data_IF_760381541387
#
_entry.id   IF_760381541387
#
_cell.length_a   1.000
_cell.length_b   1.000
_cell.length_c   1.000
_cell.angle_alpha   90.00
_cell.angle_beta   90.00
_cell.angle_gamma   90.00
#
_symmetry.space_group_name_H-M   'P 1'
#
loop_
_entity.id
_entity.type
_entity.pdbx_description
1 polymer ?
#
# COMPACT_ATOMS: atom_id res chain seq x y z
N UNK A 1 28.78 -49.55 6.68
CA UNK A 1 28.02 -49.01 7.46
C UNK A 1 28.13 -47.75 7.70
N UNK A 2 28.87 -46.90 6.99
CA UNK A 2 28.95 -45.62 7.18
C UNK A 2 28.54 -44.12 6.19
N UNK A 3 28.11 -44.84 5.09
CA UNK A 3 27.49 -43.44 4.09
C UNK A 3 25.76 -43.04 4.25
N UNK A 4 25.22 -44.35 4.43
CA UNK A 4 23.20 -43.98 5.01
C UNK A 4 23.12 -43.57 6.10
N UNK A 5 24.15 -44.06 7.04
CA UNK A 5 24.00 -43.62 8.44
C UNK A 5 24.46 -41.95 8.67
N UNK A 6 25.56 -41.73 7.76
CA UNK A 6 25.87 -40.26 8.24
C UNK A 6 24.57 -39.46 7.05
N UNK A 7 23.89 -39.81 6.08
CA UNK A 7 23.06 -39.29 5.20
C UNK A 7 22.16 -38.93 6.11
N UNK A 8 21.23 -40.10 7.41
CA UNK A 8 20.12 -40.00 7.97
C UNK A 8 20.33 -39.03 8.82
N UNK A 9 21.24 -38.72 9.27
CA UNK A 9 21.64 -38.08 10.06
C UNK A 9 21.96 -36.41 9.87
N UNK A 10 22.12 -36.08 9.05
CA UNK A 10 22.00 -34.88 8.21
C UNK A 10 20.74 -34.79 7.61
N UNK A 11 20.04 -35.46 6.93
CA UNK A 11 18.60 -35.15 7.15
C UNK A 11 17.25 -34.89 8.67
N UNK A 12 18.03 -35.72 9.85
CA UNK A 12 17.01 -35.17 10.55
C UNK A 12 17.15 -34.29 11.37
N UNK A 13 18.06 -33.54 10.88
CA UNK A 13 18.53 -32.47 11.51
C UNK A 13 17.76 -31.28 10.87
N UNK A 14 17.69 -31.51 9.74
CA UNK A 14 17.15 -30.43 8.35
C UNK A 14 15.44 -30.15 8.54
N UNK A 15 14.87 -31.21 9.40
CA UNK A 15 13.20 -30.85 9.47
C UNK A 15 12.87 -30.32 11.10
N UNK A 16 14.03 -30.68 11.73
CA UNK A 16 13.42 -30.17 13.00
C UNK A 16 14.40 -29.33 13.94
N UNK A 17 15.39 -28.48 13.37
CA UNK A 17 15.66 -26.72 13.47
C UNK A 17 14.54 -25.96 13.62
N UNK A 18 14.21 -25.19 14.30
CA UNK A 18 13.17 -23.91 13.87
C UNK A 18 14.27 -22.83 13.95
N UNK A 19 14.11 -21.66 13.50
CA UNK A 19 14.59 -20.44 13.25
C UNK A 19 15.33 -19.91 14.13
N UNK A 20 15.31 -20.07 15.56
CA UNK A 20 16.33 -19.38 16.50
C UNK A 20 17.54 -20.70 16.50
N UNK A 21 17.06 -22.11 16.48
CA UNK A 21 18.48 -23.27 16.61
C UNK A 21 19.42 -22.93 15.21
N UNK A 22 18.44 -23.05 13.72
CA UNK A 22 19.35 -22.89 12.32
C UNK A 22 19.91 -21.37 12.55
N UNK A 23 19.19 -19.93 12.55
CA UNK A 23 19.89 -19.09 12.14
C UNK A 23 19.75 -17.88 13.43
N UNK A 24 20.24 -17.94 14.29
CA UNK A 24 20.36 -17.10 15.44
C UNK A 24 20.42 -15.81 15.60
N UNK A 25 21.09 -15.27 14.32
CA UNK A 25 21.21 -13.64 13.79
C UNK A 25 19.51 -13.53 13.49
N UNK A 26 19.28 -14.12 12.22
CA UNK A 26 18.38 -13.47 11.55
C UNK A 26 16.98 -14.09 12.76
N UNK A 27 16.98 -14.63 13.77
CA UNK A 27 15.64 -14.61 14.25
C UNK A 27 15.84 -13.14 15.63
N UNK A 28 17.40 -12.78 15.91
CA UNK A 28 17.43 -11.84 16.68
C UNK A 28 16.73 -10.46 16.05
N UNK A 29 17.09 -10.54 14.59
CA UNK A 29 16.65 -9.46 13.92
C UNK A 29 14.81 -8.95 13.54
N UNK A 30 14.29 -10.23 13.36
CA UNK A 30 13.17 -10.47 13.21
C UNK A 30 12.41 -10.57 14.92
N UNK A 31 13.34 -10.76 15.95
CA UNK A 31 12.62 -10.82 17.25
C UNK A 31 12.48 -8.80 17.13
N UNK A 32 13.73 -8.68 17.27
CA UNK A 32 13.79 -6.44 16.98
C UNK A 32 12.98 -5.79 16.37
N UNK A 33 12.71 -6.62 15.35
CA UNK A 33 11.70 -5.89 14.65
C UNK A 33 10.20 -6.14 15.31
N UNK A 34 9.72 -6.94 15.85
CA UNK A 34 8.57 -7.77 16.11
C UNK A 34 8.41 -6.36 17.69
N UNK A 35 9.63 -6.00 18.48
CA UNK A 35 9.91 -5.45 18.93
C UNK A 35 9.79 -3.94 18.88
N UNK A 36 10.07 -3.88 17.71
CA UNK A 36 10.08 -2.25 17.44
C UNK A 36 8.70 -1.95 17.06
N UNK A 37 7.50 -2.84 16.09
CA UNK A 37 6.27 -2.71 16.25
C UNK A 37 5.47 -2.53 17.16
N UNK A 38 5.46 -3.70 18.77
CA UNK A 38 5.08 -3.57 19.86
C UNK A 38 5.55 -2.30 20.44
N UNK A 39 5.97 -1.26 20.50
CA UNK A 39 6.68 -0.24 20.84
C UNK A 39 6.81 1.14 20.28
N UNK A 40 6.53 1.13 19.27
CA UNK A 40 6.29 2.60 18.50
C UNK A 40 4.51 2.60 17.65
N UNK A 41 4.70 3.97 17.68
CA UNK A 41 3.34 4.56 16.78
C UNK A 41 3.57 4.38 15.28
N UNK A 42 2.94 3.21 14.63
CA UNK A 42 3.50 3.34 13.29
C UNK A 42 2.23 3.88 12.25
N UNK A 43 2.76 5.17 11.74
CA UNK A 43 1.85 6.02 10.93
C UNK A 43 1.91 6.07 9.50
N UNK A 44 3.13 5.00 9.13
CA UNK A 44 3.49 5.08 7.62
C UNK A 44 2.30 4.73 7.24
N UNK A 45 1.51 5.05 6.08
CA UNK A 45 0.40 4.94 5.56
C UNK A 45 -0.22 4.06 4.59
N UNK A 46 1.22 3.25 4.07
CA UNK A 46 1.15 2.08 2.96
C UNK A 46 1.69 1.02 3.98
N UNK A 47 1.17 1.08 5.14
CA UNK A 47 2.19 -0.38 6.64
C UNK A 47 0.90 -0.46 6.85
N UNK A 48 0.85 -1.82 7.58
CA UNK A 48 -0.96 -2.69 8.58
C UNK A 48 0.22 -3.66 9.24
N UNK A 49 -0.98 -4.09 10.27
CA UNK A 49 -0.75 -5.30 10.71
C UNK A 49 -1.37 -6.41 10.21
N UNK A 50 -0.69 -7.75 9.84
CA UNK A 50 -1.95 -8.03 9.20
C UNK A 50 -1.93 -9.21 10.32
N UNK A 51 -3.45 -10.57 10.48
CA UNK A 51 -3.84 -11.37 11.24
C UNK A 51 -2.68 -12.28 11.29
N UNK A 52 -2.66 -13.28 12.53
CA UNK A 52 -2.03 -14.24 13.13
C UNK A 52 -2.41 -15.26 11.77
N UNK A 53 -3.49 -15.95 11.15
CA UNK A 53 -3.94 -16.59 10.18
C UNK A 53 -3.42 -16.11 8.61
N UNK A 54 -3.33 -15.09 8.48
CA UNK A 54 -2.31 -14.65 7.27
C UNK A 54 -1.13 -15.08 7.28
N UNK A 55 0.04 -15.06 8.62
CA UNK A 55 1.01 -15.15 9.06
C UNK A 55 0.97 -16.50 8.95
N UNK A 56 -0.01 -17.73 9.57
CA UNK A 56 0.17 -18.92 9.06
C UNK A 56 0.02 -19.64 7.74
N UNK A 57 -0.70 -18.59 6.98
CA UNK A 57 -0.73 -19.01 5.71
C UNK A 57 0.55 -19.15 4.80
N UNK A 58 1.02 -17.92 4.96
CA UNK A 58 2.17 -17.05 4.21
C UNK A 58 3.43 -18.35 4.65
N UNK A 59 3.20 -18.57 5.76
CA UNK A 59 4.45 -19.60 6.62
C UNK A 59 4.38 -21.01 5.95
N UNK A 60 3.02 -21.47 5.44
CA UNK A 60 3.12 -22.64 5.37
C UNK A 60 3.69 -23.38 4.10
N UNK A 61 3.40 -24.93 4.22
CA UNK A 61 4.28 -25.85 3.19
C UNK A 61 3.57 -25.71 1.66
N UNK A 62 2.93 -24.72 1.11
CA UNK A 62 2.40 -24.07 -0.29
C UNK A 62 3.64 -23.33 -0.51
N UNK A 63 4.71 -22.94 -0.17
CA UNK A 63 6.02 -22.30 -0.61
C UNK A 63 6.65 -23.44 -1.25
N UNK A 64 6.68 -24.90 -0.99
CA UNK A 64 7.34 -25.89 -1.74
C UNK A 64 6.78 -26.25 -3.00
N UNK A 65 5.35 -26.09 -3.27
CA UNK A 65 4.84 -26.00 -4.95
C UNK A 65 5.20 -25.35 -5.68
N UNK A 66 6.02 -25.65 -7.11
CA UNK A 66 5.79 -25.03 -8.00
C UNK A 66 4.13 -24.95 -8.76
N UNK A 67 3.66 -24.34 -9.79
CA UNK A 67 2.21 -23.96 -9.87
C UNK A 67 2.41 -22.91 -11.07
N UNK A 68 2.82 -22.99 -11.94
CA UNK A 68 3.25 -22.72 -13.43
C UNK A 68 2.05 -22.81 -13.85
N UNK A 69 1.32 -21.76 -14.41
CA UNK A 69 0.01 -21.39 -15.20
C UNK A 69 -1.03 -21.13 -13.93
N UNK A 70 -2.36 -21.85 -14.67
CA UNK A 70 -3.78 -21.45 -13.59
C UNK A 70 -4.63 -22.42 -13.46
N UNK A 71 -5.48 -22.44 -12.42
CA UNK A 71 -5.99 -23.31 -11.78
C UNK A 71 -6.94 -23.61 -12.78
N UNK A 72 -6.53 -25.30 -12.90
CA UNK A 72 -7.13 -26.58 -13.68
C UNK A 72 -6.77 -26.53 -15.10
N UNK A 73 -5.22 -25.39 -15.33
CA UNK A 73 -4.40 -25.60 -16.37
C UNK A 73 -3.21 -25.06 -15.69
N UNK A 74 -2.38 -26.21 -15.26
CA UNK A 74 -1.21 -26.35 -14.82
C UNK A 74 -0.15 -26.71 -15.63
N UNK A 75 1.38 -26.27 -15.59
CA UNK A 75 2.37 -27.06 -16.15
C UNK A 75 2.86 -28.28 -15.04
N UNK A 76 2.22 -28.24 -14.61
CA UNK A 76 3.12 -29.16 -13.30
C UNK A 76 2.08 -30.19 -12.78
N UNK A 77 2.13 -31.11 -12.53
CA UNK A 77 1.04 -32.51 -11.60
C UNK A 77 1.10 -31.97 -10.18
N UNK A 78 0.09 -32.13 -9.33
CA UNK A 78 0.24 -31.86 -7.66
C UNK A 78 -0.44 -30.88 -7.46
N UNK A 79 -1.47 -30.14 -8.27
CA UNK A 79 -1.70 -28.47 -8.12
C UNK A 79 -2.97 -28.77 -7.63
N UNK A 80 -3.91 -29.99 -7.34
CA UNK A 80 -5.18 -30.24 -6.58
C UNK A 80 -5.60 -29.38 -5.44
N UNK A 81 -4.29 -29.41 -4.57
CA UNK A 81 -4.85 -28.05 -3.33
C UNK A 81 -4.66 -26.64 -3.57
N UNK A 82 -3.12 -26.80 -4.59
CA UNK A 82 -3.05 -24.88 -4.51
C UNK A 82 -3.95 -24.33 -5.32
N UNK A 83 -4.69 -25.13 -6.28
CA UNK A 83 -5.76 -24.94 -7.14
C UNK A 83 -6.85 -24.11 -5.96
N UNK A 84 -7.76 -24.94 -5.47
CA UNK A 84 -8.28 -24.59 -4.22
C UNK A 84 -8.13 -23.18 -3.60
N UNK A 85 -6.75 -23.00 -3.02
CA UNK A 85 -6.30 -21.87 -2.47
C UNK A 85 -6.22 -20.66 -3.58
N UNK A 86 -5.79 -20.82 -4.74
CA UNK A 86 -6.36 -19.60 -5.76
C UNK A 86 -7.30 -19.42 -6.06
N UNK A 87 -8.72 -20.54 -6.23
CA UNK A 87 -9.86 -20.30 -6.39
C UNK A 87 -10.68 -19.51 -5.49
N UNK A 88 -10.14 -20.16 -4.20
CA UNK A 88 -11.00 -19.06 -3.07
C UNK A 88 -10.49 -17.78 -3.11
N UNK A 89 -8.85 -17.65 -3.41
CA UNK A 89 -8.76 -16.08 -3.30
C UNK A 89 -9.25 -15.10 -4.68
N UNK A 90 -9.58 -15.83 -6.02
CA UNK A 90 -10.39 -15.30 -6.79
C UNK A 90 -11.85 -15.05 -6.45
N UNK A 91 -12.48 -16.29 -5.69
CA UNK A 91 -14.21 -15.96 -6.11
C UNK A 91 -14.31 -15.10 -4.82
N UNK A 92 -13.23 -14.83 -3.53
CA UNK A 92 -13.64 -14.05 -2.74
C UNK A 92 -13.06 -12.55 -3.50
N UNK A 93 -11.94 -11.98 -4.02
CA UNK A 93 -11.64 -11.10 -4.48
C UNK A 93 -12.79 -10.05 -5.47
N UNK A 94 -13.45 -11.00 -6.32
CA UNK A 94 -14.58 -10.91 -7.36
C UNK A 94 -15.37 -10.66 -6.36
N UNK A 95 -16.34 -11.00 -5.19
CA UNK A 95 -17.16 -10.97 -4.18
C UNK A 95 -17.10 -9.62 -3.61
N UNK A 96 -15.67 -9.08 -3.31
CA UNK A 96 -15.70 -8.32 -2.36
C UNK A 96 -15.12 -6.87 -3.31
N UNK A 97 -15.13 -7.12 -4.48
CA UNK A 97 -15.19 -5.80 -5.28
C UNK A 97 -15.92 -5.56 -6.44
N UNK A 98 -17.22 -6.42 -6.18
CA UNK A 98 -17.79 -6.69 -7.38
C UNK A 98 -17.69 -6.45 -8.59
N UNK A 99 -16.80 -7.31 -9.34
CA UNK A 99 -16.01 -7.40 -9.98
C UNK A 99 -16.29 -9.09 -11.00
N UNK A 100 -16.47 -9.12 -12.40
CA UNK A 100 -16.12 -10.35 -12.99
C UNK A 100 -15.18 -11.45 -13.14
N UNK A 101 -14.10 -10.46 -13.24
CA UNK A 101 -12.67 -11.57 -13.16
C UNK A 101 -11.51 -10.83 -12.43
N UNK A 102 -10.69 -11.78 -12.07
CA UNK A 102 -9.58 -11.43 -11.36
C UNK A 102 -7.99 -12.20 -11.49
N UNK A 103 -7.11 -11.47 -11.63
CA UNK A 103 -5.86 -12.59 -11.30
C UNK A 103 -5.32 -12.29 -10.01
N UNK A 104 -4.90 -12.94 -9.08
CA UNK A 104 -4.60 -12.79 -7.75
C UNK A 104 -2.73 -13.71 -7.81
N UNK A 105 -2.49 -13.59 -8.93
CA UNK A 105 -0.73 -14.03 -8.68
C UNK A 105 0.47 -13.06 -9.09
N UNK A 106 -0.36 -11.77 -9.33
CA UNK A 106 1.02 -10.74 -9.12
C UNK A 106 1.47 -10.68 -8.03
N UNK A 107 3.34 -11.21 -8.06
CA UNK A 107 3.85 -10.69 -6.43
C UNK A 107 3.92 -9.71 -5.94
N UNK A 108 3.74 -7.68 -6.43
CA UNK A 108 3.49 -6.95 -6.63
C UNK A 108 2.45 -5.99 -6.63
N UNK A 109 1.64 -5.14 -6.71
CA UNK A 109 1.07 -3.72 -7.33
C UNK A 109 2.00 -2.85 -8.07
N UNK A 110 3.52 -2.95 -8.42
CA UNK A 110 3.92 -2.64 -9.70
C UNK A 110 4.47 -4.14 -10.48
N UNK A 111 4.39 -4.70 -10.45
CA UNK A 111 3.81 -6.09 -11.17
C UNK A 111 2.71 -5.88 -11.74
N UNK A 112 1.88 -6.03 -10.69
CA UNK A 112 0.16 -5.80 -11.22
C UNK A 112 -0.03 -5.05 -12.59
N UNK A 113 0.40 -3.55 -12.19
CA UNK A 113 1.07 -2.57 -13.66
C UNK A 113 1.78 -2.99 -14.22
N UNK A 114 2.19 -3.68 -14.50
CA UNK A 114 3.37 -3.67 -15.31
C UNK A 114 2.71 -4.93 -16.69
N UNK A 115 2.07 -5.85 -15.83
CA UNK A 115 1.21 -6.71 -16.45
C UNK A 115 -0.14 -6.14 -17.52
N UNK A 116 -0.80 -4.97 -17.23
CA UNK A 116 -1.21 -4.08 -17.39
C UNK A 116 -0.86 -3.43 -18.79
N UNK A 117 0.52 -2.54 -18.48
CA UNK A 117 0.89 -2.24 -19.60
C UNK A 117 1.19 -3.00 -20.72
N UNK A 118 2.38 -4.33 -20.28
CA UNK A 118 2.27 -5.22 -21.29
C UNK A 118 1.18 -5.75 -22.24
N UNK A 119 -0.01 -6.27 -21.13
CA UNK A 119 -1.04 -6.85 -22.38
C UNK A 119 -2.10 -5.85 -23.07
N UNK A 120 -1.30 -3.76 -22.88
CA UNK A 120 -2.80 -3.59 -23.87
C UNK A 120 -1.53 -2.14 -24.30
N UNK A 121 0.02 -1.64 -24.56
CA UNK A 121 0.29 -1.15 -25.07
C UNK A 121 1.47 -1.25 -25.18
N UNK A 122 2.34 -1.02 -26.36
CA UNK A 122 4.02 -1.02 -26.67
C UNK A 122 5.20 -0.50 -26.09
N UNK A 123 6.12 -0.62 -25.99
CA UNK A 123 7.08 0.52 -25.37
C UNK A 123 7.11 2.05 -26.84
N UNK A 124 7.11 2.59 -26.52
CA UNK A 124 6.97 4.32 -26.96
C UNK A 124 5.22 4.92 -27.11
N UNK A 125 4.49 4.05 -26.31
CA UNK A 125 3.21 4.63 -26.41
C UNK A 125 2.79 5.44 -25.20
N UNK A 126 2.32 6.51 -25.39
CA UNK A 126 1.81 7.62 -24.43
C UNK A 126 1.10 7.27 -23.28
N UNK A 127 1.49 7.16 -21.86
CA UNK A 127 0.86 6.95 -21.12
C UNK A 127 0.28 8.40 -19.79
N UNK A 128 -0.63 9.05 -19.09
CA UNK A 128 -0.98 10.14 -18.53
C UNK A 128 -1.23 9.77 -17.21
N UNK A 129 -0.28 9.89 -16.43
CA UNK A 129 -0.49 9.62 -14.83
C UNK A 129 -0.61 10.83 -13.68
N UNK A 130 -0.94 10.29 -12.46
CA UNK A 130 -0.78 11.38 -11.71
C UNK A 130 0.99 11.87 -11.32
N UNK A 131 1.49 13.10 -11.37
CA UNK A 131 3.14 13.42 -10.99
C UNK A 131 3.00 12.76 -9.57
N UNK A 132 4.70 12.36 -9.35
CA UNK A 132 5.20 12.11 -8.03
C UNK A 132 5.05 12.86 -6.69
N UNK A 133 5.44 14.58 -7.73
CA UNK A 133 4.90 15.32 -7.10
C UNK A 133 3.46 16.00 -5.98
N UNK A 134 2.53 15.59 -7.12
CA UNK A 134 0.62 15.19 -6.70
C UNK A 134 0.99 14.26 -6.15
N UNK A 135 1.43 13.60 -5.64
CA UNK A 135 1.31 12.12 -5.06
C UNK A 135 1.28 11.14 -5.83
N UNK A 136 1.46 10.80 -7.17
CA UNK A 136 1.28 9.87 -7.75
C UNK A 136 2.09 8.26 -7.36
N UNK A 137 2.26 7.70 -7.91
CA UNK A 137 2.90 6.20 -7.69
C UNK A 137 4.15 6.04 -8.77
N UNK A 138 5.38 5.33 -8.62
CA UNK A 138 6.60 5.58 -9.46
C UNK A 138 5.70 4.76 -10.81
N UNK A 139 5.27 3.05 -11.01
CA UNK A 139 4.90 2.91 -11.80
C UNK A 139 3.43 3.82 -12.50
N UNK A 140 3.51 4.91 -12.29
CA UNK A 140 2.98 5.87 -13.12
C UNK A 140 2.91 6.78 -14.15
N UNK A 141 4.13 6.64 -14.33
CA UNK A 141 5.25 6.85 -15.24
C UNK A 141 6.57 7.75 -14.87
N UNK A 142 7.14 7.36 -13.56
CA UNK A 142 8.34 8.40 -12.80
C UNK A 142 9.35 7.59 -13.86
N UNK A 143 10.06 8.43 -13.99
CA UNK A 143 11.33 8.49 -15.03
C UNK A 143 12.47 7.11 -14.74
N UNK A 144 12.80 6.73 -13.20
CA UNK A 144 13.57 5.78 -12.65
C UNK A 144 12.64 4.29 -12.97
N UNK A 145 11.69 4.66 -13.20
CA UNK A 145 10.49 3.68 -12.92
C UNK A 145 10.45 2.89 -14.50
N UNK A 146 10.60 1.39 -14.63
CA UNK A 146 9.59 0.94 -15.79
C UNK A 146 8.65 1.61 -16.62
N UNK A 147 8.01 2.18 -15.81
CA UNK A 147 6.85 2.95 -17.09
C UNK A 147 7.33 4.26 -17.40
N UNK A 148 8.20 5.22 -16.51
CA UNK A 148 9.00 6.01 -17.03
C UNK A 148 9.81 5.76 -18.58
N UNK A 149 10.65 4.35 -18.33
CA UNK A 149 11.26 4.28 -19.05
C UNK A 149 10.81 3.36 -20.77
N UNK A 150 9.94 2.96 -20.46
CA UNK A 150 9.02 2.39 -21.80
C UNK A 150 8.13 3.59 -22.33
N UNK A 151 7.67 4.13 -22.10
CA UNK A 151 6.62 4.77 -22.61
C UNK A 151 6.58 6.35 -22.44
N UNK A 152 6.31 7.42 -23.22
CA UNK A 152 6.02 8.77 -23.22
C UNK A 152 4.97 8.78 -22.08
N UNK A 153 5.82 8.84 -21.03
CA UNK A 153 4.94 8.99 -20.04
C UNK A 153 4.55 11.14 -19.83
N UNK A 154 2.95 10.91 -19.85
CA UNK A 154 2.59 12.92 -19.28
C UNK A 154 2.64 12.54 -18.12
N UNK A 155 2.53 13.63 -17.17
CA UNK A 155 1.80 13.57 -15.81
C UNK A 155 0.52 14.97 -15.69
N UNK A 156 -0.14 15.05 -15.23
CA UNK A 156 -1.15 15.74 -14.79
C UNK A 156 -0.84 16.03 -12.99
N UNK A 157 -1.20 17.31 -13.07
CA UNK A 157 -1.06 17.24 -11.55
C UNK A 157 -2.21 17.79 -10.60
N UNK A 158 -2.37 18.06 -9.04
CA UNK A 158 -3.22 18.76 -8.75
C UNK A 158 -3.04 20.45 -8.62
N UNK A 159 -4.55 21.14 -8.22
CA UNK A 159 -4.36 22.52 -8.38
C UNK A 159 -3.85 23.08 -7.02
N UNK A 160 -2.90 23.69 -7.55
CA UNK A 160 -2.22 24.73 -6.52
C UNK A 160 -3.37 25.37 -4.99
N UNK A 161 -4.37 25.48 -5.45
CA UNK A 161 -4.99 26.10 -4.36
C UNK A 161 -5.62 25.65 -4.06
N UNK A 162 -5.91 24.28 -4.59
CA UNK A 162 -7.48 23.24 -3.62
C UNK A 162 -6.62 22.37 -3.08
N UNK A 163 -5.19 22.14 -3.51
CA UNK A 163 -4.84 20.44 -4.09
C UNK A 163 -5.89 19.65 -4.44
N UNK A 164 -6.32 20.09 -4.81
CA UNK A 164 -7.65 18.83 -5.87
C UNK A 164 -7.21 18.81 -7.20
N UNK A 165 -7.58 17.32 -8.00
CA UNK A 165 -7.07 17.22 -9.09
C UNK A 165 -7.86 17.89 -9.98
N UNK A 166 -7.35 19.11 -11.30
CA UNK A 166 -7.82 19.36 -11.88
C UNK A 166 -8.27 18.67 -12.78
N UNK A 167 -9.54 18.25 -13.21
CA UNK A 167 -10.32 17.28 -14.07
C UNK A 167 -10.00 17.95 -15.70
N UNK A 168 -10.36 19.39 -15.70
CA UNK A 168 -9.93 19.98 -16.89
C UNK A 168 -8.89 19.94 -17.23
N UNK A 169 -8.18 19.97 -16.60
CA UNK A 169 -6.11 19.47 -16.81
C UNK A 169 -5.96 18.63 -17.49
N UNK A 170 -6.74 17.22 -17.11
CA UNK A 170 -6.51 15.98 -17.43
C UNK A 170 -6.98 15.66 -18.45
N UNK A 171 -8.33 16.16 -19.07
CA UNK A 171 -8.62 16.31 -20.39
C UNK A 171 -8.24 17.01 -21.31
N UNK A 172 -7.16 18.32 -21.33
CA UNK A 172 -6.80 19.06 -22.01
C UNK A 172 -5.78 18.57 -22.41
N UNK A 173 -4.69 17.77 -21.19
CA UNK A 173 -3.55 16.83 -21.54
C UNK A 173 -4.26 15.63 -22.35
N UNK A 174 -5.25 14.75 -22.17
CA UNK A 174 -5.58 13.51 -22.75
C UNK A 174 -6.15 14.33 -24.69
N UNK A 175 -6.64 15.12 -25.01
CA UNK A 175 -7.09 15.87 -26.09
C UNK A 175 -5.68 16.25 -26.99
N UNK A 176 -5.21 16.91 -25.92
CA UNK A 176 -3.82 17.28 -26.84
C UNK A 176 -2.28 15.72 -27.55
N UNK A 177 -2.69 14.99 -26.44
CA UNK A 177 -1.47 13.90 -26.23
C UNK A 177 -1.89 12.53 -26.88
N UNK A 178 -3.08 12.25 -26.54
CA UNK A 178 -4.07 11.02 -27.44
C UNK A 178 -3.47 9.89 -26.63
N UNK A 179 -3.28 9.63 -25.15
CA UNK A 179 -2.79 8.72 -24.63
C UNK A 179 -3.59 7.38 -24.95
N UNK A 180 -2.60 6.04 -24.20
CA UNK A 180 -3.33 4.80 -24.76
C UNK A 180 -3.51 4.70 -23.10
N UNK A 181 -3.21 5.02 -22.48
CA UNK A 181 -3.82 4.06 -20.96
C UNK A 181 -3.56 5.84 -20.28
N UNK A 182 -5.01 6.61 -19.20
CA UNK A 182 -4.98 7.45 -18.25
C UNK A 182 -4.99 6.39 -17.13
N UNK A 183 -4.13 7.03 -15.97
CA UNK A 183 -4.16 6.22 -14.64
C UNK A 183 -4.09 6.61 -13.45
N UNK A 184 -6.08 7.06 -13.23
CA UNK A 184 -6.24 7.18 -11.47
C UNK A 184 -5.70 6.57 -10.47
N UNK A 185 -5.34 7.27 -9.80
CA UNK A 185 -4.75 6.39 -8.44
C UNK A 185 -3.97 7.48 -8.13
N UNK A 186 -3.22 7.48 -6.34
CA UNK A 186 -2.46 7.94 -5.88
C UNK A 186 -1.99 7.09 -4.75
N UNK A 187 -0.10 7.50 -4.09
CA UNK A 187 0.01 7.18 -3.26
C UNK A 187 -0.10 8.00 -2.18
N UNK A 188 -0.56 9.62 -2.17
CA UNK A 188 -0.39 10.65 -1.33
C UNK A 188 -1.22 11.88 -1.82
N UNK A 189 -2.37 11.34 -2.65
CA UNK A 189 -3.71 11.85 -2.51
C UNK A 189 -4.77 11.36 -1.36
N UNK A 190 -5.00 12.61 -0.97
CA UNK A 190 -5.87 12.38 0.40
C UNK A 190 -7.22 12.57 -0.22
N UNK A 191 -7.82 12.98 -1.33
CA UNK A 191 -9.21 13.77 -1.56
C UNK A 191 -9.64 12.43 -1.78
N UNK A 192 -11.15 12.66 -2.56
CA UNK A 192 -12.22 11.49 -3.10
C UNK A 192 -11.71 11.48 -5.07
N UNK A 193 -11.37 10.50 -5.57
CA UNK A 193 -11.09 10.88 -7.14
C UNK A 193 -12.21 10.48 -7.36
N UNK A 194 -12.75 11.10 -8.21
CA UNK A 194 -13.92 10.62 -9.53
C UNK A 194 -13.90 9.81 -10.76
N UNK A 195 -14.11 8.79 -10.56
CA UNK A 195 -13.36 7.71 -11.40
C UNK A 195 -14.64 8.22 -12.57
N UNK A 196 -15.87 8.22 -12.15
CA UNK A 196 -16.55 8.62 -13.68
C UNK A 196 -15.95 10.04 -14.43
N UNK A 197 -15.63 11.12 -14.00
CA UNK A 197 -14.60 12.03 -14.75
C UNK A 197 -13.08 11.12 -15.49
N UNK A 198 -13.01 10.37 -15.08
CA UNK A 198 -12.03 10.25 -15.58
C UNK A 198 -12.07 9.55 -16.66
N UNK A 199 -13.69 8.42 -16.29
CA UNK A 199 -13.90 7.74 -17.74
C UNK A 199 -14.36 8.36 -18.66
N UNK A 200 -15.25 9.24 -18.37
CA UNK A 200 -15.65 10.25 -19.37
C UNK A 200 -14.55 10.94 -20.49
N UNK A 201 -13.58 11.43 -19.76
CA UNK A 201 -12.25 11.34 -20.60
C UNK A 201 -11.53 10.46 -21.29
N UNK A 202 -11.22 9.56 -20.72
CA UNK A 202 -10.99 8.31 -21.58
C UNK A 202 -11.63 8.05 -22.52
N UNK A 203 -13.33 8.30 -22.95
CA UNK A 203 -14.13 7.32 -23.89
C UNK A 203 -13.85 9.18 -24.90
N UNK A 204 -13.59 9.93 -24.73
CA UNK A 204 -13.48 11.07 -25.92
C UNK A 204 -12.00 10.84 -26.74
N UNK A 205 -11.04 10.12 -26.09
CA UNK A 205 -9.32 9.84 -26.71
C UNK A 205 -9.33 8.10 -26.87
N UNK A 206 -10.65 7.79 -27.03
CA UNK A 206 -10.59 6.14 -26.53
C UNK A 206 -9.03 5.61 -26.34
N UNK A 207 -8.86 5.61 -25.11
CA UNK A 207 -8.01 5.49 -23.78
C UNK A 207 -8.28 4.08 -23.22
N UNK A 208 -7.69 3.54 -22.49
CA UNK A 208 -7.76 2.62 -21.33
C UNK A 208 -7.70 3.27 -20.30
N UNK A 209 -8.80 3.40 -19.25
CA UNK A 209 -9.07 3.78 -18.06
C UNK A 209 -8.12 2.34 -16.82
N UNK A 210 -7.10 2.77 -16.36
CA UNK A 210 -6.31 2.04 -15.33
C UNK A 210 -6.59 2.84 -13.77
N UNK A 211 -7.06 1.85 -13.16
CA UNK A 211 -7.19 2.30 -11.51
C UNK A 211 -6.32 1.92 -11.14
N UNK A 212 -5.62 2.31 -10.49
CA UNK A 212 -4.38 1.84 -9.28
C UNK A 212 -5.03 2.25 -8.00
N UNK A 213 -5.86 1.15 -7.40
CA UNK A 213 -6.56 1.58 -6.09
C UNK A 213 -5.46 0.78 -4.83
N UNK A 214 -4.26 0.70 -5.39
CA UNK A 214 -3.46 0.29 -4.08
C UNK A 214 -4.08 0.96 -2.76
N UNK A 215 -3.37 2.24 -2.87
CA UNK A 215 -3.70 2.64 -1.14
C UNK A 215 -4.82 2.98 -0.68
N UNK A 216 -5.67 2.75 -1.12
CA UNK A 216 -7.59 2.92 -0.81
C UNK A 216 -8.21 2.13 -1.24
N UNK A 217 -7.68 0.58 -1.35
CA UNK A 217 -8.65 -0.71 -1.89
C UNK A 217 -9.00 -1.14 -0.67
N UNK A 218 -8.67 -1.20 0.92
CA UNK A 218 -9.34 -1.52 1.93
C UNK A 218 -10.37 -0.52 1.98
N UNK A 219 -10.79 0.29 1.83
CA UNK A 219 -11.40 1.36 2.17
C UNK A 219 -12.79 1.57 0.56
N UNK A 220 -12.28 1.03 -0.43
CA UNK A 220 -13.36 0.45 -1.36
C UNK A 220 -13.88 -1.16 -0.90
N UNK A 221 -13.46 -1.67 -0.49
CA UNK A 221 -13.75 -3.19 -0.10
C UNK A 221 -14.75 -2.82 1.88
N UNK A 222 -14.67 -1.82 2.22
CA UNK A 222 -15.28 -1.79 3.32
C UNK A 222 -16.63 -0.83 2.89
N UNK A 223 -16.39 -0.14 2.04
CA UNK A 223 -17.64 0.77 1.39
C UNK A 223 -17.89 2.20 1.25
N UNK A 224 -16.48 2.53 2.46
CA UNK A 224 -15.71 3.72 2.66
C UNK A 224 -15.23 4.99 1.50
N UNK A 225 -15.05 3.77 0.37
CA UNK A 225 -14.86 4.69 -0.64
C UNK A 225 -15.16 4.30 -2.11
N UNK A 226 -15.66 5.06 -3.12
CA UNK A 226 -16.18 4.72 -4.47
C UNK A 226 -15.30 3.57 -4.95
N UNK A 227 -16.39 2.35 -5.53
CA UNK A 227 -15.83 1.67 -6.40
C UNK A 227 -15.58 2.11 -7.60
N UNK A 228 -14.04 1.26 -8.39
CA UNK A 228 -13.17 2.18 -9.47
C UNK A 228 -13.90 1.13 -10.80
N UNK A 229 -14.51 -0.29 -10.17
CA UNK A 229 -14.66 -1.49 -11.06
C UNK A 229 -15.80 -0.79 -12.15
N UNK A 230 -16.90 -0.13 -11.75
CA UNK A 230 -17.61 0.28 -12.42
C UNK A 230 -17.87 0.91 -13.49
N UNK A 231 -16.54 1.33 -13.77
CA UNK A 231 -16.11 2.39 -14.61
C UNK A 231 -14.55 2.72 -15.25
N UNK A 232 -13.79 1.59 -14.62
CA UNK A 232 -12.27 1.15 -15.36
C UNK A 232 -12.12 -0.32 -15.94
N UNK A 233 -11.70 0.41 -17.08
CA UNK A 233 -11.66 -0.96 -17.95
C UNK A 233 -10.20 -2.16 -16.86
N UNK A 234 -9.59 -1.78 -16.40
CA UNK A 234 -8.62 -2.25 -15.58
C UNK A 234 -8.57 -1.93 -14.45
N UNK A 235 -8.67 -2.25 -12.93
CA UNK A 235 -8.07 -1.79 -11.77
C UNK A 235 -7.17 -2.99 -10.87
N UNK A 236 -6.09 -2.23 -10.66
CA UNK A 236 -4.81 -3.00 -9.70
C UNK A 236 -5.20 -2.38 -8.36
N UNK A 237 -4.62 -3.21 -7.69
CA UNK A 237 -4.34 -3.23 -6.41
C UNK A 237 -2.99 -4.07 -5.69
N UNK A 238 -2.65 -3.13 -4.44
CA UNK A 238 -1.58 -4.28 -3.16
C UNK A 238 -2.63 -4.87 -2.40
N UNK A 239 -2.14 -5.77 -1.94
CA UNK A 239 -2.76 -6.54 -0.75
C UNK A 239 -2.18 -6.11 0.71
N UNK A 240 -1.30 -5.29 1.02
CA UNK A 240 -0.97 -5.31 2.35
C UNK A 240 -1.35 -3.87 2.78
N UNK A 241 -1.84 -2.77 2.24
CA UNK A 241 -2.06 -1.61 2.85
C UNK A 241 -3.39 -1.54 3.66
N UNK A 242 -4.40 -0.43 3.89
CA UNK A 242 -5.72 -0.64 4.16
C UNK A 242 -6.55 -1.93 3.89
N UNK A 243 -6.07 -2.65 3.00
CA UNK A 243 -6.85 -3.95 2.77
C UNK A 243 -6.32 -5.13 4.52
N UNK A 244 -5.38 -5.32 4.63
CA UNK A 244 -4.67 -5.60 5.72
C UNK A 244 -4.30 -6.89 5.32
N UNK A 245 -3.55 -7.17 4.40
CA UNK A 245 -3.34 -8.75 3.76
C UNK A 245 -1.71 -9.04 3.62
N UNK A 246 -1.28 -9.89 2.90
CA UNK A 246 0.29 -10.18 2.67
C UNK A 246 0.26 -9.27 1.98
N UNK A 247 1.93 -8.95 1.79
CA UNK A 247 2.65 -8.11 0.68
C UNK A 247 2.39 -8.99 -1.11
N UNK A 248 1.47 -8.16 -1.81
CA UNK A 248 0.98 -8.70 -2.70
C UNK A 248 0.67 -8.11 -4.10
N UNK A 249 -0.06 -8.21 -5.23
CA UNK A 249 -0.83 -7.73 -6.42
C UNK A 249 -2.16 -8.20 -6.89
N UNK A 250 -3.13 -7.27 -7.44
CA UNK A 250 -4.17 -8.02 -7.74
C UNK A 250 -4.81 -7.37 -9.09
N UNK A 251 -5.59 -8.01 -10.38
CA UNK A 251 -5.67 -7.32 -11.50
C UNK A 251 -7.02 -7.48 -11.17
N UNK A 252 -8.06 -7.12 -11.33
CA UNK A 252 -9.59 -6.82 -11.89
C UNK A 252 -10.19 -6.05 -12.92
N UNK A 253 -10.96 -6.87 -13.28
CA UNK A 253 -11.57 -6.35 -14.61
C UNK A 253 -13.13 -6.98 -14.95
N UNK A 254 -13.86 -6.27 -15.27
CA UNK A 254 -15.29 -7.04 -15.97
C UNK A 254 -15.55 -7.36 -17.04
N UNK A 255 -14.11 -7.29 -17.95
CA UNK A 255 -14.34 -6.99 -19.59
C UNK A 255 -13.09 -9.12 -19.52
N UNK A 256 -13.99 -9.78 -20.36
CA UNK A 256 -13.70 -11.20 -20.35
C UNK A 256 -12.48 -10.69 -21.22
N UNK A 257 -12.35 -10.36 -22.55
CA UNK A 257 -11.44 -10.25 -23.52
C UNK A 257 -9.99 -9.57 -22.90
N UNK A 258 -9.91 -8.78 -21.83
CA UNK A 258 -8.74 -7.91 -20.97
C UNK A 258 -8.28 -9.03 -19.82
N UNK A 259 -9.20 -9.70 -19.14
CA UNK A 259 -8.68 -10.60 -18.60
C UNK A 259 -8.09 -12.19 -18.94
N UNK A 260 -8.03 -12.39 -20.43
CA UNK A 260 -7.15 -13.94 -21.12
C UNK A 260 -6.21 -12.58 -21.09
N UNK A 261 -5.45 -11.42 -21.97
CA UNK A 261 -4.52 -10.56 -21.98
C UNK A 261 -4.01 -10.28 -20.29
N UNK A 262 -4.53 -9.92 -19.91
CA UNK A 262 -3.45 -9.51 -18.25
C UNK A 262 -2.93 -11.26 -17.79
N UNK A 263 -3.44 -11.86 -17.56
CA UNK A 263 -3.64 -13.31 -17.50
C UNK A 263 -2.30 -13.90 -18.21
N UNK A 264 -1.94 -13.66 -19.53
CA UNK A 264 -1.41 -13.85 -20.30
C UNK A 264 -0.09 -13.36 -20.09
N UNK A 265 0.08 -11.80 -19.47
CA UNK A 265 0.56 -10.99 -19.67
C UNK A 265 1.67 -10.57 -18.06
N UNK A 266 0.83 -11.60 -16.78
CA UNK A 266 1.71 -12.42 -15.46
C UNK A 266 2.08 -13.51 -15.87
N UNK A 267 1.47 -14.25 -16.48
CA UNK A 267 2.14 -15.69 -16.51
C UNK A 267 1.98 -16.20 -18.42
N UNK A 268 3.05 -16.66 -19.00
CA UNK A 268 4.29 -16.17 -18.69
C UNK A 268 5.15 -15.30 -19.08
N UNK A 269 4.33 -14.01 -19.13
CA UNK A 269 5.17 -12.81 -19.58
C UNK A 269 5.89 -12.12 -18.73
N UNK A 270 5.12 -12.11 -17.48
CA UNK A 270 6.76 -10.96 -16.38
C UNK A 270 6.91 -11.63 -14.68
N UNK A 271 6.27 -13.02 -14.99
CA UNK A 271 6.33 -13.74 -14.32
C UNK A 271 6.04 -15.87 -14.17
N UNK A 272 7.50 -16.50 -13.23
CA UNK A 272 7.35 -17.80 -13.26
C UNK A 272 5.96 -18.28 -12.45
N UNK A 273 6.64 -18.89 -11.62
CA UNK A 273 5.17 -19.96 -10.76
C UNK A 273 5.43 -19.10 -9.56
N UNK A 274 3.87 -18.69 -9.55
CA UNK A 274 3.11 -18.23 -8.57
C UNK A 274 3.61 -18.22 -6.76
N UNK A 275 3.61 -17.51 -6.46
CA UNK A 275 3.72 -17.87 -4.54
C UNK A 275 2.55 -18.18 -4.05
N UNK A 276 2.71 -19.60 -4.41
CA UNK A 276 1.03 -19.87 -3.79
C UNK A 276 0.46 -19.99 -1.88
N UNK A 277 2.33 -19.90 -1.22
CA UNK A 277 1.38 -19.79 -0.19
C UNK A 277 1.03 -18.28 0.62
N UNK A 278 1.52 -16.82 -0.85
CA UNK A 278 1.35 -15.74 -0.80
C UNK A 278 -0.32 -15.25 -1.02
N UNK A 279 -0.43 -16.63 -2.08
CA UNK A 279 -1.97 -16.34 -2.56
C UNK A 279 -2.96 -16.75 -1.48
N UNK A 280 -2.43 -18.06 -0.89
CA UNK A 280 -3.05 -18.64 0.66
C UNK A 280 -3.59 -16.96 1.68
N UNK A 281 -2.27 -16.97 1.63
CA UNK A 281 -3.06 -15.88 2.82
C UNK A 281 -3.42 -14.57 1.69
N UNK A 282 -3.34 -14.38 0.56
CA UNK A 282 -4.61 -13.40 -0.06
C UNK A 282 -6.09 -13.98 -0.04
N UNK A 283 -6.33 -15.39 -0.02
CA UNK A 283 -7.68 -15.91 -0.01
C UNK A 283 -7.98 -15.68 1.80
N UNK A 284 -6.82 -15.47 2.81
CA UNK A 284 -7.33 -15.18 3.98
C UNK A 284 -7.84 -14.04 4.01
N UNK A 285 -7.13 -12.75 3.69
CA UNK A 285 -7.33 -11.50 3.69
C UNK A 285 -8.32 -11.16 3.20
N UNK A 286 -8.85 -11.51 2.26
CA UNK A 286 -10.21 -11.51 1.25
C UNK A 286 -11.50 -11.85 2.00
N UNK A 287 -10.79 -13.03 2.68
CA UNK A 287 -12.71 -13.56 3.76
C UNK A 287 -12.54 -12.33 4.96
N UNK A 288 -11.70 -12.39 5.59
CA UNK A 288 -11.47 -10.97 6.39
C UNK A 288 -12.05 -10.12 6.09
N UNK A 289 -11.50 -9.66 4.82
CA UNK A 289 -11.73 -8.09 4.26
C UNK A 289 -13.88 -8.11 3.55
N UNK A 290 -14.53 -9.12 3.81
CA UNK A 290 -16.04 -9.40 3.71
C UNK A 290 -16.54 -9.74 5.15
N UNK A 291 -16.17 -9.71 6.08
CA UNK A 291 -17.06 -9.35 7.33
C UNK A 291 -17.47 -7.89 7.76
N UNK A 292 -18.01 -7.96 8.50
CA UNK A 292 -18.68 -6.77 9.05
C UNK A 292 -17.89 -6.13 9.56
N UNK A 293 -16.40 -6.77 10.62
CA UNK A 293 -15.99 -6.26 11.54
C UNK A 293 -14.65 -5.02 10.55
N UNK A 294 -14.36 -6.01 9.51
CA UNK A 294 -13.95 -5.21 8.44
C UNK A 294 -14.22 -3.78 7.50
N UNK A 295 -15.86 -3.52 8.13
CA UNK A 295 -16.19 -2.76 7.71
C UNK A 295 -16.50 -1.35 8.77
N UNK A 296 -16.37 -1.95 9.80
CA UNK A 296 -16.39 -0.97 10.88
C UNK A 296 -14.78 -0.60 11.15
N UNK A 297 -13.82 -1.53 10.72
CA UNK A 297 -12.37 -1.07 11.03
C UNK A 297 -12.07 -0.13 9.86
N UNK A 298 -12.73 0.16 8.45
CA UNK A 298 -12.42 0.40 6.86
C UNK A 298 -13.17 2.33 7.91
N UNK A 299 -14.35 2.27 8.59
CA UNK A 299 -14.96 3.13 9.36
C UNK A 299 -14.21 4.12 10.16
N UNK A 300 -13.03 3.54 11.17
CA UNK A 300 -12.83 3.70 12.11
C UNK A 300 -11.19 4.45 11.47
N UNK A 301 -10.92 4.12 10.27
CA UNK A 301 -9.64 4.12 9.63
C UNK A 301 -9.60 5.62 9.34
N UNK A 302 -10.76 5.67 8.71
CA UNK A 302 -11.14 7.55 8.34
C UNK A 302 -11.44 8.20 9.27
N UNK A 303 -12.19 7.84 10.31
CA UNK A 303 -12.42 8.70 11.42
C UNK A 303 -11.19 8.80 11.95
N UNK A 304 -10.56 8.52 12.45
CA UNK A 304 -9.39 8.66 13.26
C UNK A 304 -8.19 9.37 12.19
N UNK A 305 -8.22 9.08 11.26
CA UNK A 305 -7.36 10.20 9.79
C UNK A 305 -7.85 11.47 10.36
N UNK A 306 -9.61 11.80 9.98
CA UNK A 306 -9.91 12.65 10.23
C UNK A 306 -9.68 13.44 11.93
N UNK A 307 -9.51 13.23 12.67
CA UNK A 307 -9.38 13.17 13.99
C UNK A 307 -7.66 13.66 13.95
N UNK A 308 -7.19 13.10 13.57
CA UNK A 308 -5.56 13.42 13.54
C UNK A 308 -5.04 14.36 12.53
N UNK A 309 -5.88 14.42 11.88
CA UNK A 309 -6.12 15.69 11.09
C UNK A 309 -6.17 16.78 11.41
N UNK A 310 -7.48 17.05 12.44
CA UNK A 310 -8.19 18.11 13.16
C UNK A 310 -7.35 18.67 14.34
N UNK A 311 -6.93 17.53 14.69
CA UNK A 311 -5.67 17.67 15.88
C UNK A 311 -3.82 18.10 15.96
N UNK A 312 -4.20 18.09 14.30
CA UNK A 312 -2.66 18.68 14.04
C UNK A 312 -3.67 20.08 13.52
N UNK A 313 -4.15 20.50 13.35
CA UNK A 313 -4.71 21.67 12.64
C UNK A 313 -5.02 22.67 13.60
N UNK A 314 -5.54 21.76 14.92
CA UNK A 314 -5.89 22.99 16.35
C UNK A 314 -4.31 23.05 16.84
N UNK A 315 -3.11 22.54 16.68
CA UNK A 315 -1.84 22.95 16.75
C UNK A 315 -1.14 23.52 15.89
N UNK A 316 -1.59 24.32 14.67
CA UNK A 316 -1.05 24.77 13.77
C UNK A 316 -0.25 24.65 12.95
N UNK A 317 -0.72 22.87 12.74
CA UNK A 317 -0.07 22.66 11.29
C UNK A 317 -0.99 22.56 9.92
N UNK A 318 -0.71 22.66 8.80
CA UNK A 318 -1.15 23.22 7.82
C UNK A 318 -1.44 21.53 7.10
N UNK A 319 -2.42 20.63 6.78
CA UNK A 319 -2.69 19.61 6.07
C UNK A 319 -2.94 19.92 4.85
N UNK A 320 -2.18 19.47 3.87
CA UNK A 320 -2.34 19.75 2.68
C UNK A 320 -3.81 19.31 1.97
N UNK A 321 -4.60 20.07 0.43
CA UNK A 321 -5.70 20.07 0.74
C UNK A 321 -6.97 20.38 1.54
N UNK A 322 -6.45 20.58 2.94
CA UNK A 322 -6.96 21.21 3.98
C UNK A 322 -7.74 20.56 4.70
N UNK A 323 -7.49 19.05 4.78
CA UNK A 323 -7.84 17.47 5.12
C UNK A 323 -8.01 16.25 4.88
N UNK A 324 -8.49 15.23 4.93
CA UNK A 324 -8.39 14.15 4.52
C UNK A 324 -9.64 12.99 4.44
N UNK A 325 -10.31 12.88 3.21
CA UNK A 325 -11.46 11.83 3.03
C UNK A 325 -10.79 10.20 3.26
N UNK A 326 -10.00 9.82 3.58
CA UNK A 326 -8.93 8.88 3.06
C UNK A 326 -8.19 8.41 4.64
N UNK A 327 -7.49 7.44 4.45
CA UNK A 327 -6.68 6.84 5.53
C UNK A 327 -4.97 7.81 5.66
N UNK A 328 -4.94 8.86 4.82
CA UNK A 328 -3.69 9.84 4.79
C UNK A 328 -4.44 10.78 4.57
N UNK A 329 -3.25 11.63 5.53
CA UNK A 329 -2.73 13.16 4.87
C UNK A 329 -1.40 13.35 4.84
N UNK A 330 -1.18 14.52 4.08
CA UNK A 330 0.29 15.33 4.23
C UNK A 330 -0.14 16.73 4.96
N UNK A 331 1.03 16.40 5.89
CA UNK A 331 1.45 17.76 6.81
C UNK A 331 2.69 18.44 5.76
N UNK A 332 2.19 19.65 5.73
CA UNK A 332 2.84 20.71 5.36
C UNK A 332 3.69 21.06 6.67
N UNK A 333 5.35 21.37 6.51
CA UNK A 333 6.05 21.74 7.42
C UNK A 333 6.86 22.87 7.55
N UNK A 334 6.67 24.10 6.04
CA UNK A 334 7.11 25.21 5.48
C UNK A 334 7.22 26.37 6.69
N UNK A 335 5.85 26.57 6.88
CA UNK A 335 5.58 27.51 8.27
C UNK A 335 5.93 27.24 9.30
N UNK A 336 6.87 25.99 9.93
CA UNK A 336 7.48 25.31 10.77
C UNK A 336 9.03 25.54 10.89
N UNK A 337 9.78 25.87 9.44
CA UNK A 337 10.47 25.99 9.23
C UNK A 337 11.71 24.83 9.31
N UNK A 338 10.83 23.31 9.35
CA UNK A 338 11.37 22.01 9.53
C UNK A 338 11.52 21.62 8.27
N UNK A 339 11.99 20.62 7.71
CA UNK A 339 11.85 19.75 6.44
C UNK A 339 11.18 18.43 7.20
N UNK A 340 11.00 18.08 5.59
CA UNK A 340 10.29 16.54 5.76
C UNK A 340 11.64 15.79 6.62
N UNK A 341 12.61 15.51 6.03
CA UNK A 341 13.80 14.84 6.67
C UNK A 341 14.12 14.77 8.46
N UNK A 342 14.57 15.99 8.81
CA UNK A 342 14.66 16.35 10.17
C UNK A 342 13.20 15.89 10.80
N UNK A 343 12.11 16.19 10.50
CA UNK A 343 10.84 15.77 11.44
C UNK A 343 10.82 14.06 11.15
N UNK A 344 11.07 13.33 9.91
CA UNK A 344 11.08 12.16 9.90
C UNK A 344 11.91 11.42 10.77
N UNK A 345 13.35 12.11 10.72
CA UNK A 345 14.14 11.73 12.03
C UNK A 345 14.12 11.61 12.95
N UNK A 346 13.47 12.72 13.72
CA UNK A 346 13.29 13.28 15.13
C UNK A 346 11.81 12.67 15.61
N UNK A 347 10.81 12.24 14.61
CA UNK A 347 9.86 11.78 15.54
C UNK A 347 10.08 10.01 15.07
N UNK A 348 10.90 9.74 14.44
CA UNK A 348 11.54 8.28 15.03
C UNK A 348 12.02 8.03 15.93
N UNK A 349 13.25 9.25 16.57
CA UNK A 349 13.55 8.69 17.57
C UNK A 349 12.93 8.96 19.00
N UNK A 350 11.47 9.43 18.85
CA UNK A 350 10.37 9.48 19.36
C UNK A 350 9.46 8.80 19.41
N UNK A 351 10.03 7.47 18.44
CA UNK A 351 9.05 6.35 18.49
C UNK A 351 7.50 6.47 17.67
N UNK A 352 7.70 7.48 16.94
CA UNK A 352 6.44 7.45 15.89
C UNK A 352 6.86 7.62 14.62
N UNK A 353 6.64 6.69 13.97
CA UNK A 353 7.32 5.88 12.76
C UNK A 353 6.60 6.54 11.40
N UNK A 354 6.69 8.03 10.78
CA UNK A 354 5.80 8.27 9.20
C UNK A 354 7.52 8.24 8.13
N UNK A 355 6.48 8.57 6.84
CA UNK A 355 7.67 9.23 6.32
C UNK A 355 8.02 10.47 5.79
N UNK A 356 8.62 10.74 5.66
CA UNK A 356 9.18 12.34 4.80
C UNK A 356 8.49 12.27 2.96
N UNK A 357 7.61 13.21 2.79
CA UNK A 357 7.23 13.42 1.70
C UNK A 357 6.94 14.64 1.28
N UNK A 358 7.18 15.04 -0.06
CA UNK A 358 6.94 16.08 -0.64
C UNK A 358 5.75 16.67 -1.09
N UNK A 359 5.60 18.22 -0.66
CA UNK A 359 4.35 18.64 -0.53
C UNK A 359 4.22 19.22 -2.13
N UNK A 360 2.65 18.82 -2.91
CA UNK A 360 2.83 19.54 -4.01
C UNK A 360 3.46 20.31 -4.10
N UNK A 361 4.24 20.89 -5.31
CA UNK A 361 5.02 22.14 -5.71
C UNK A 361 5.68 22.17 -4.81
N UNK A 362 6.03 20.97 -4.04
CA UNK A 362 7.40 21.11 -3.08
C UNK A 362 8.66 22.29 -3.77
N UNK A 363 9.32 22.93 -3.35
CA UNK A 363 10.77 23.80 -3.65
C UNK A 363 12.08 22.78 -3.34
N UNK A 364 12.07 22.05 -1.93
CA UNK A 364 12.94 21.49 -1.40
C UNK A 364 13.10 19.81 -2.75
N UNK A 365 14.47 19.19 -2.50
CA UNK A 365 14.44 17.68 -3.27
C UNK A 365 14.18 16.76 -2.43
N UNK A 366 13.82 15.93 -3.85
CA UNK A 366 12.99 14.63 -2.82
C UNK A 366 13.41 14.32 -1.51
N UNK A 367 14.98 14.16 -1.16
CA UNK A 367 15.33 13.17 -0.29
C UNK A 367 15.64 14.39 0.51
N UNK A 368 15.00 15.62 0.73
CA UNK A 368 14.96 16.82 1.90
C UNK A 368 13.35 16.33 2.36
N UNK A 369 12.19 17.28 1.19
CA UNK A 369 11.03 17.50 1.36
C UNK A 369 10.21 18.70 2.13
N UNK A 370 9.42 19.54 2.35
CA UNK A 370 9.06 20.02 2.94
C UNK A 370 7.51 19.64 4.00
N UNK A 371 7.71 18.12 3.51
CA UNK A 371 6.56 17.68 4.82
C UNK A 371 7.02 16.60 5.03
N UNK A 372 5.90 16.05 5.91
CA UNK A 372 5.71 13.98 6.17
C UNK A 372 4.25 13.41 5.44
N UNK A 373 4.35 12.46 5.47
CA UNK A 373 3.00 11.79 4.90
C UNK A 373 2.87 11.03 6.87
N UNK A 374 1.30 11.26 6.92
CA UNK A 374 1.06 10.73 7.80
C UNK A 374 -0.65 9.66 7.02
N UNK A 375 -0.56 8.16 7.97
CA UNK A 375 -1.69 7.35 7.85
C UNK A 375 -2.09 6.78 9.07
N UNK A 376 -3.27 6.08 9.12
CA UNK A 376 -3.92 5.75 10.19
C UNK A 376 -4.14 3.74 9.90
N UNK A 377 -4.18 3.22 9.47
CA UNK A 377 -4.21 1.70 9.47
C UNK A 377 -3.69 0.79 10.09
N UNK A 378 -2.22 1.14 10.43
CA UNK A 378 -1.94 0.27 11.29
C UNK A 378 -1.76 0.27 12.57
N UNK A 379 -2.41 1.70 13.52
CA UNK A 379 -2.48 1.99 14.75
C UNK A 379 -4.21 1.83 15.00
N UNK A 380 -4.87 2.07 13.53
CA UNK A 380 -6.46 1.83 14.13
C UNK A 380 -6.48 -0.08 14.02
N UNK A 381 -5.61 -0.91 13.16
CA UNK A 381 -6.07 -2.00 13.05
C UNK A 381 -5.52 -2.86 14.80
N UNK A 382 -4.37 -2.31 15.48
CA UNK A 382 -3.99 -2.20 16.90
C UNK A 382 -5.25 -1.61 17.99
N UNK A 383 -5.77 -1.14 17.46
CA UNK A 383 -6.97 -0.81 18.67
C UNK A 383 -7.36 0.87 18.95
N UNK A 384 -6.30 1.91 18.08
CA UNK A 384 -6.29 3.09 18.89
C UNK A 384 -7.90 3.68 18.04
N UNK A 385 -8.12 4.51 19.21
CA UNK A 385 -9.21 5.14 18.68
C UNK A 385 -9.47 6.67 18.51
N UNK A 386 -10.44 7.52 18.87
CA UNK A 386 -9.97 8.92 18.59
C UNK A 386 -9.28 9.48 19.46
N UNK A 387 -9.30 8.76 21.15
CA UNK A 387 -8.20 9.60 22.01
C UNK A 387 -6.90 9.48 21.42
N UNK A 388 -6.43 8.32 21.46
CA UNK A 388 -5.25 8.33 21.03
C UNK A 388 -4.94 8.92 20.22
N UNK A 389 -5.27 8.91 18.90
CA UNK A 389 -5.17 9.91 17.44
C UNK A 389 -5.46 11.35 17.92
N UNK A 390 -6.21 11.94 18.94
CA UNK A 390 -5.83 12.99 19.16
C UNK A 390 -4.70 13.10 20.01
N UNK A 391 -4.11 12.51 21.09
CA UNK A 391 -3.39 12.56 22.01
C UNK A 391 -1.41 12.41 20.94
N UNK A 392 -1.62 11.54 19.95
CA UNK A 392 -0.96 11.34 18.56
C UNK A 392 -0.81 12.57 17.73
N UNK A 393 -1.84 13.51 17.39
CA UNK A 393 -1.63 14.70 17.14
C UNK A 393 -0.45 15.69 18.13
N UNK A 394 -0.93 15.91 19.50
CA UNK A 394 -0.37 16.81 20.43
C UNK A 394 1.35 15.77 20.28
N UNK A 395 1.15 15.14 20.53
CA UNK A 395 2.85 14.16 20.58
C UNK A 395 3.46 14.65 19.18
N UNK A 396 3.21 14.48 18.21
CA UNK A 396 3.78 15.29 16.63
C UNK A 396 4.05 16.30 16.89
N UNK A 397 3.07 17.04 17.48
CA UNK A 397 3.01 18.12 17.49
C UNK A 397 4.13 19.33 18.24
N UNK A 398 4.26 18.11 19.59
CA UNK A 398 5.17 18.80 20.24
C UNK A 398 6.80 18.39 19.93
N UNK A 399 7.24 17.54 19.78
CA UNK A 399 8.51 17.16 18.41
C UNK A 399 8.50 18.15 17.65
N UNK A 400 7.76 18.32 16.84
CA UNK A 400 7.92 19.29 15.85
C UNK A 400 8.44 20.62 15.98
N UNK A 401 7.55 21.11 17.25
CA UNK A 401 7.65 22.44 17.54
C UNK A 401 8.94 22.71 18.16
N UNK A 402 9.63 21.30 19.25
CA UNK A 402 10.79 21.42 20.03
C UNK A 402 11.55 21.22 18.80
N UNK A 403 11.59 20.97 17.99
CA UNK A 403 12.69 20.63 16.71
C UNK A 403 12.97 22.26 15.87
N UNK A 404 12.02 22.99 15.49
CA UNK A 404 11.69 24.08 15.12
C UNK A 404 12.22 25.15 15.81
N UNK A 405 11.94 25.06 17.34
CA UNK A 405 13.13 25.67 18.45
C UNK A 405 14.25 25.65 18.56
N UNK A 406 14.66 24.47 18.76
CA UNK A 406 16.03 24.30 18.46
C UNK A 406 16.48 23.11 17.83
N UNK A 407 16.68 23.27 16.49
CA UNK A 407 16.91 21.96 15.44
C UNK A 407 18.67 21.33 15.89
N UNK A 408 19.29 21.96 16.78
CA UNK A 408 20.37 20.97 17.01
C UNK A 408 19.91 20.01 18.02
N UNK A 409 19.39 20.23 18.94
CA UNK A 409 19.25 19.51 19.81
C UNK A 409 17.47 19.36 20.67
N UNK A 410 16.77 18.20 19.95
CA UNK A 410 15.43 18.23 20.73
C UNK A 410 15.40 17.01 21.22
N UNK A 411 16.86 16.25 21.67
CA UNK A 411 16.73 15.22 22.57
C UNK A 411 15.84 15.03 23.50
N UNK A 412 15.65 15.86 24.54
CA UNK A 412 14.94 16.07 25.85
C UNK A 412 13.52 15.74 25.16
N UNK A 413 12.76 16.63 24.94
CA UNK A 413 11.40 16.42 24.11
C UNK A 413 11.54 15.08 23.81
N UNK A 414 12.08 14.70 22.33
CA UNK A 414 12.17 13.44 22.05
C UNK A 414 12.27 11.74 22.58
N UNK A 415 13.22 11.78 24.24
CA UNK A 415 13.07 11.41 25.28
C UNK A 415 11.65 10.97 25.98
N UNK A 416 11.06 12.33 25.69
CA UNK A 416 9.97 12.70 26.95
C UNK A 416 8.72 11.97 26.17
N UNK A 417 8.32 12.59 24.38
CA UNK A 417 7.72 11.81 24.13
C UNK A 417 7.64 10.24 23.17
N UNK A 418 8.82 9.93 23.48
CA UNK A 418 9.50 8.21 23.40
C UNK A 418 8.40 7.38 24.31
N UNK A 419 8.73 7.62 25.93
CA UNK A 419 8.26 7.13 26.74
C UNK A 419 6.48 6.86 26.68
N UNK A 420 6.16 7.97 26.49
CA UNK A 420 4.44 8.82 26.25
C UNK A 420 4.06 7.32 25.00
N UNK A 421 5.05 7.38 23.82
CA UNK A 421 4.83 6.33 22.96
C UNK A 421 4.51 5.10 23.04
N UNK A 422 5.45 4.75 23.82
CA UNK A 422 5.60 3.09 24.56
C UNK A 422 4.21 2.59 25.76
N UNK A 423 4.08 3.60 26.61
CA UNK A 423 2.78 3.42 27.58
C UNK A 423 2.14 3.18 26.58
N UNK A 424 1.78 4.12 25.82
CA UNK A 424 0.39 4.58 24.85
C UNK A 424 0.15 2.83 23.98
N UNK A 425 1.26 2.34 23.72
CA UNK A 425 2.10 1.19 22.83
C UNK A 425 1.35 -0.24 23.86
N UNK A 426 1.64 -0.18 24.45
CA UNK A 426 1.81 -0.87 25.71
C UNK A 426 0.39 -1.29 26.29
N UNK A 427 -0.39 -0.48 25.64
CA UNK A 427 -2.04 -0.72 26.19
C UNK A 427 -2.56 -1.00 25.31
N UNK A 428 -2.18 -1.14 23.85
CA UNK A 428 -2.65 -2.06 22.95
C UNK A 428 -1.24 -3.24 21.94
N UNK A 429 -1.33 -4.04 22.89
CA UNK A 429 -0.26 -5.39 22.60
C UNK A 429 -1.06 -5.66 21.14
N UNK A 430 0.19 -5.59 19.90
CA UNK A 430 -0.21 -6.81 18.69
C UNK A 430 0.06 -8.29 19.28
N UNK A 431 -0.53 -9.17 18.87
CA UNK A 431 -0.33 -10.63 18.61
C UNK A 431 0.33 -11.11 20.00
N UNK A 432 -0.89 -10.23 21.09
CA UNK A 432 -0.99 -11.07 21.96
C UNK A 432 -1.24 -12.29 22.46
N UNK A 433 -0.70 -12.97 23.31
CA UNK A 433 -0.75 -14.56 23.59
C UNK A 433 -2.09 -14.98 23.62
#
# INVERSE_FOLDING_TARGET
>A
MSTAIKSKKILNNFFDLNLKDSDKELFESISNEFNRQQNQIELIASENIVSKAVLEAQGSVLTNKYAEGYSGKRYYGGCEHVDVAENLAIERVKKLYDCKFANVQPHSGAQANGAVYLALIKPGDTILGMSLNSGGHLTHGAAPAQSGKWFNALHYEVDESTGLINYEEVERLALENNPKIIIAGGSAYSRIIDFKKFRDICDKVNAYLLVDMAHFSGLVAGGEYPNPTKYADVVTSTTHKVLRGPRGGIILTNNEKLIKKFNSAVFPGLQGGPLMHVVAAKAVCFKEALSSDFKEYTKLVIKNAKTLSSSLIKNDFKIFSGGTDTHLMLVDLRDHKVTGKDAEASLGRANITCNKNGIPFDTQSPMITSGIRLGTPACTTRGFAFKEFTLIGDLISKVIKGLAENPEDNGKIEQEVKREAIDLCASFPIYSK
#
